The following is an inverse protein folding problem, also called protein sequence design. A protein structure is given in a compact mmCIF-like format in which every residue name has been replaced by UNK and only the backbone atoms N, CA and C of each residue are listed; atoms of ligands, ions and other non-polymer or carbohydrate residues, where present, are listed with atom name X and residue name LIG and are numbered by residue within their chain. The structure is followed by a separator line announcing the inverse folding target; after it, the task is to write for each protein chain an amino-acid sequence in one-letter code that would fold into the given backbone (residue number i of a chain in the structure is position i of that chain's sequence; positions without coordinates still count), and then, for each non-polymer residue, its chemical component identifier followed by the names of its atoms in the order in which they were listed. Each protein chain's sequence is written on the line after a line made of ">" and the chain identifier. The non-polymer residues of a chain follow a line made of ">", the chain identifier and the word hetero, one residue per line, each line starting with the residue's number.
data_IF_127333726389
#
_entry.id   IF_127333726389
#
_cell.length_a   1.000
_cell.length_b   1.000
_cell.length_c   1.000
_cell.angle_alpha   90.00
_cell.angle_beta   90.00
_cell.angle_gamma   90.00
#
_symmetry.space_group_name_H-M   'P 1'
#
loop_
_entity.id
_entity.type
_entity.pdbx_description
1 polymer ?
#
# COMPACT_ATOMS: atom_id res chain seq x y z
N UNK A 1 -7.35 -11.81 -16.36
CA UNK A 1 -7.59 -11.21 -17.67
C UNK A 1 -8.26 -9.60 -17.99
N UNK A 2 -7.24 -9.15 -18.20
CA UNK A 2 -8.55 -7.67 -18.94
C UNK A 2 -9.21 -8.22 -20.30
N UNK A 3 -10.11 -7.52 -20.24
CA UNK A 3 -11.36 -7.66 -21.12
C UNK A 3 -11.00 -6.96 -22.51
N UNK A 4 -9.73 -6.32 -22.50
CA UNK A 4 -8.99 -4.83 -23.59
C UNK A 4 -7.81 -4.49 -23.17
N UNK A 5 -6.98 -4.51 -23.96
CA UNK A 5 -5.68 -3.87 -23.88
C UNK A 5 -5.59 -2.50 -23.46
N UNK A 6 -4.51 -2.05 -22.36
CA UNK A 6 -4.19 -0.74 -22.24
C UNK A 6 -3.67 0.02 -22.97
N UNK A 7 -3.52 1.16 -23.79
CA UNK A 7 -2.71 1.60 -24.31
C UNK A 7 -2.06 2.86 -23.46
N UNK A 8 -0.77 1.93 -23.24
CA UNK A 8 0.50 2.72 -22.51
C UNK A 8 0.59 4.54 -23.25
N UNK A 9 0.59 4.53 -24.53
CA UNK A 9 1.01 6.11 -24.75
C UNK A 9 0.05 7.17 -24.15
N UNK A 10 -1.32 6.52 -23.39
CA UNK A 10 -1.89 7.79 -23.01
C UNK A 10 -1.81 8.18 -21.36
N UNK A 11 -0.16 8.57 -21.51
CA UNK A 11 0.23 9.07 -19.97
C UNK A 11 -0.29 8.17 -18.83
N UNK A 12 -0.47 6.96 -19.27
CA UNK A 12 -0.21 5.26 -18.17
C UNK A 12 0.62 5.35 -18.20
N UNK A 13 1.53 4.52 -16.89
CA UNK A 13 2.95 4.00 -16.78
C UNK A 13 2.32 2.64 -16.11
N UNK A 14 3.06 1.50 -16.35
CA UNK A 14 2.98 0.31 -15.40
C UNK A 14 3.83 0.42 -14.51
N UNK A 15 3.81 -0.05 -12.84
CA UNK A 15 4.88 0.22 -12.15
C UNK A 15 5.22 -1.32 -12.06
N UNK A 16 6.71 -1.46 -12.01
CA UNK A 16 7.60 -2.74 -11.69
C UNK A 16 7.18 -3.62 -10.89
N UNK A 17 7.42 -4.87 -11.02
CA UNK A 17 7.02 -5.79 -9.70
C UNK A 17 8.72 -5.76 -8.78
N UNK A 18 8.27 -6.24 -7.75
CA UNK A 18 9.46 -5.94 -6.97
C UNK A 18 10.50 -7.29 -7.35
N UNK A 19 11.80 -7.09 -7.08
CA UNK A 19 12.36 -8.36 -6.80
C UNK A 19 12.39 -9.33 -5.19
N UNK A 20 12.37 -10.53 -5.35
CA UNK A 20 12.30 -11.37 -4.09
C UNK A 20 13.82 -10.85 -3.08
N UNK A 21 14.77 -10.02 -3.40
CA UNK A 21 15.24 -8.92 -2.20
C UNK A 21 14.58 -8.08 -1.99
N UNK A 22 13.65 -7.95 -2.41
CA UNK A 22 13.00 -6.13 -2.46
C UNK A 22 12.05 -6.02 -0.73
N UNK A 23 12.01 -7.26 -0.43
CA UNK A 23 11.18 -7.45 0.83
C UNK A 23 11.99 -6.38 2.19
N UNK A 24 10.80 -5.76 1.98
CA UNK A 24 11.35 -4.66 3.20
C UNK A 24 11.52 -4.78 4.55
N UNK A 25 12.25 -4.26 5.17
CA UNK A 25 12.87 -4.76 6.44
C UNK A 25 11.72 -3.38 7.45
N UNK A 26 12.12 -3.62 8.67
CA UNK A 26 11.63 -2.97 9.70
C UNK A 26 12.77 -1.47 9.64
N UNK A 27 11.70 -0.46 9.54
CA UNK A 27 12.55 1.14 9.78
C UNK A 27 12.34 1.51 8.15
N UNK A 28 12.11 0.64 7.14
CA UNK A 28 11.97 1.19 5.40
C UNK A 28 10.47 2.05 5.37
N UNK A 29 11.00 3.48 5.08
CA UNK A 29 9.99 3.91 4.64
C UNK A 29 8.94 3.75 3.41
N UNK A 30 7.72 3.57 3.45
CA UNK A 30 7.14 3.05 2.19
C UNK A 30 6.08 4.23 1.55
N UNK A 31 5.37 4.12 0.96
CA UNK A 31 4.22 4.96 0.28
C UNK A 31 3.23 4.42 0.35
N UNK A 32 1.87 5.00 0.85
CA UNK A 32 0.65 4.60 0.39
C UNK A 32 -0.09 5.68 -0.53
N UNK A 33 -0.99 5.22 -1.66
CA UNK A 33 -1.88 5.46 -2.35
C UNK A 33 -2.98 4.67 -2.40
N UNK A 34 -3.89 5.66 -2.74
CA UNK A 34 -5.32 5.36 -3.07
C UNK A 34 -6.35 6.97 -3.07
N UNK A 35 -7.28 6.44 -3.56
CA UNK A 35 -8.54 7.12 -3.77
C UNK A 35 -10.02 7.45 -2.62
N UNK A 36 -9.44 6.37 -1.56
CA UNK A 36 -10.95 6.20 -0.65
C UNK A 36 -10.68 7.24 0.58
N UNK A 37 -11.70 7.18 1.49
CA UNK A 37 -12.33 8.20 2.56
C UNK A 37 -10.78 8.52 3.06
N UNK A 38 -10.56 10.13 3.11
CA UNK A 38 -9.39 10.59 4.05
C UNK A 38 -9.74 11.79 5.16
N UNK A 39 -10.25 11.59 6.05
CA UNK A 39 -11.05 12.18 6.61
C UNK A 39 -9.71 13.25 7.25
N UNK A 40 -8.34 13.25 7.32
CA UNK A 40 -7.52 14.26 6.98
C UNK A 40 -7.37 15.66 5.94
N UNK A 41 -7.98 15.32 5.10
CA UNK A 41 -8.24 15.85 3.66
C UNK A 41 -8.38 17.62 4.33
N UNK A 42 -7.84 18.42 4.15
CA UNK A 42 -8.08 20.09 4.42
C UNK A 42 -8.84 20.83 3.64
N UNK A 43 -9.62 19.67 2.62
CA UNK A 43 -11.11 20.45 1.74
C UNK A 43 -12.12 19.59 1.84
N UNK A 44 -13.07 19.43 2.80
CA UNK A 44 -13.96 18.58 3.28
C UNK A 44 -14.78 17.73 2.21
N UNK A 45 -14.96 18.56 0.72
CA UNK A 45 -15.59 17.87 -0.32
C UNK A 45 -14.35 16.81 -1.03
N UNK A 46 -13.28 16.77 -0.73
CA UNK A 46 -12.58 15.58 -0.73
C UNK A 46 -12.01 14.59 -0.42
N UNK A 47 -12.98 14.79 1.06
CA UNK A 47 -12.74 13.52 2.12
C UNK A 47 -13.22 11.62 1.33
N UNK A 48 -14.84 12.22 1.16
CA UNK A 48 -15.50 11.36 0.23
C UNK A 48 -14.37 10.26 -0.83
N UNK A 49 -13.24 10.90 -1.16
CA UNK A 49 -12.48 10.43 -2.81
C UNK A 49 -12.81 10.98 -3.90
N UNK A 50 -12.51 10.11 -4.87
CA UNK A 50 -12.37 11.05 -5.94
C UNK A 50 -10.98 11.16 -6.90
N UNK A 51 -10.03 11.35 -5.62
CA UNK A 51 -8.70 12.31 -6.42
C UNK A 51 -8.13 10.93 -5.64
N UNK A 52 -6.38 10.90 -6.81
CA UNK A 52 -5.56 9.87 -6.02
C UNK A 52 -4.83 11.13 -4.80
N UNK A 53 -4.53 10.41 -3.58
CA UNK A 53 -4.06 10.51 -2.63
C UNK A 53 -3.00 9.71 -2.29
N UNK A 54 -2.27 10.53 -1.27
CA UNK A 54 -0.33 9.79 -0.95
C UNK A 54 0.06 9.76 0.33
N UNK A 55 -0.24 8.79 1.25
CA UNK A 55 0.34 8.74 2.63
C UNK A 55 1.82 8.14 2.30
N UNK A 56 2.54 8.51 4.24
CA UNK A 56 3.55 8.08 4.07
C UNK A 56 3.27 7.02 5.36
N UNK A 57 3.93 5.95 5.71
CA UNK A 57 4.49 4.64 6.86
C UNK A 57 5.67 4.74 6.33
N UNK A 58 5.89 3.67 7.79
CA UNK A 58 7.38 2.76 7.92
C UNK A 58 6.64 1.64 8.23
N UNK A 59 7.76 0.29 7.62
CA UNK A 59 7.82 -0.62 7.72
C UNK A 59 7.91 -1.13 9.20
N UNK A 60 6.95 -2.25 9.91
CA UNK A 60 7.52 -2.38 10.91
C UNK A 60 7.27 -4.01 11.43
N UNK A 61 7.97 -4.48 12.36
CA UNK A 61 7.58 -5.88 12.81
C UNK A 61 6.13 -5.85 12.95
N UNK A 62 5.28 -7.43 12.59
CA UNK A 62 4.08 -7.80 12.76
C UNK A 62 4.08 -7.56 14.58
N UNK A 63 2.75 -7.23 15.17
CA UNK A 63 3.24 -7.00 17.09
C UNK A 63 1.86 -8.28 17.21
N UNK A 64 1.52 -8.71 16.10
CA UNK A 64 0.39 -9.61 16.43
C UNK A 64 0.14 -10.82 15.65
N UNK A 65 -0.35 -12.29 15.65
CA UNK A 65 -0.39 -13.37 15.13
C UNK A 65 -0.98 -12.72 13.50
N UNK A 66 0.05 -13.35 12.69
CA UNK A 66 -0.24 -13.15 11.44
C UNK A 66 -0.34 -14.56 10.24
N UNK A 67 -0.87 -14.50 9.47
CA UNK A 67 -1.20 -15.51 8.40
C UNK A 67 -0.30 -15.05 7.79
N UNK A 68 0.58 -16.05 6.48
CA UNK A 68 0.84 -15.71 5.56
C UNK A 68 1.95 -14.35 5.04
N UNK A 69 2.56 -14.91 5.77
CA UNK A 69 3.69 -13.53 6.61
C UNK A 69 3.76 -11.58 5.83
N UNK A 70 2.35 -11.36 6.01
CA UNK A 70 2.81 -10.14 5.59
C UNK A 70 3.77 -9.09 5.51
N UNK A 71 3.21 -7.84 5.33
CA UNK A 71 4.11 -6.49 5.51
C UNK A 71 2.89 -5.74 6.63
N UNK A 72 3.67 -5.47 7.77
CA UNK A 72 3.11 -4.57 8.42
C UNK A 72 3.90 -3.41 8.64
N UNK A 73 2.98 -2.01 8.36
CA UNK A 73 3.07 -1.04 8.55
C UNK A 73 2.41 -0.07 9.46
N UNK A 74 3.33 0.79 9.79
CA UNK A 74 2.81 2.13 10.86
C UNK A 74 2.38 3.07 10.50
N UNK A 75 1.25 3.67 10.49
CA UNK A 75 0.85 4.95 9.18
C UNK A 75 1.48 5.93 10.23
N UNK A 76 2.14 6.63 9.36
CA UNK A 76 2.53 8.37 9.72
C UNK A 76 1.40 9.26 9.69
N UNK A 77 1.17 9.91 10.65
CA UNK A 77 -0.22 10.86 10.94
C UNK A 77 1.03 12.17 10.05
N UNK A 78 0.83 12.26 9.00
CA UNK A 78 0.89 13.96 8.15
C UNK A 78 -0.27 14.92 7.78
N UNK A 79 -0.55 15.68 7.70
CA UNK A 79 -1.51 16.90 7.82
C UNK A 79 -1.47 17.07 6.01
N UNK A 80 -2.96 16.55 5.66
CA UNK A 80 -2.91 16.50 4.42
C UNK A 80 -2.91 15.64 3.64
N UNK A 81 -2.49 14.22 4.23
CA UNK A 81 -1.96 13.04 3.28
C UNK A 81 -2.82 12.04 4.15
N UNK A 82 -3.12 11.24 3.40
CA UNK A 82 -3.76 9.88 3.60
C UNK A 82 -3.02 9.06 4.69
N UNK A 83 -4.24 8.48 5.83
CA UNK A 83 -3.69 7.38 6.64
C UNK A 83 -4.07 6.06 5.99
N UNK A 84 -3.10 5.19 6.73
CA UNK A 84 -3.16 4.15 5.61
C UNK A 84 -4.41 3.36 6.21
N UNK A 85 -5.28 2.32 5.61
CA UNK A 85 -4.31 2.00 4.63
C UNK A 85 -4.39 2.29 3.19
N UNK A 86 -4.83 2.83 2.45
CA UNK A 86 -5.40 3.21 1.37
C UNK A 86 -6.58 2.27 0.89
N UNK A 87 -6.90 2.04 -0.48
CA UNK A 87 -7.78 1.22 -0.94
C UNK A 87 -7.51 -0.54 -1.06
N UNK A 88 -8.31 -1.20 -0.44
CA UNK A 88 -8.31 -2.76 -0.87
C UNK A 88 -8.03 -3.06 -2.08
N UNK A 89 -6.54 -3.90 -2.32
CA UNK A 89 -6.63 -4.26 -3.83
C UNK A 89 -5.23 -3.07 -3.79
N UNK A 90 -5.18 -1.80 -2.91
CA UNK A 90 -4.45 -0.62 -3.81
C UNK A 90 -2.23 -1.16 -3.37
N UNK A 91 -1.66 -0.43 -3.85
CA UNK A 91 -0.31 -0.73 -3.70
C UNK A 91 0.52 -0.11 -2.63
N UNK A 92 1.36 -1.06 -2.07
CA UNK A 92 2.26 -0.55 -1.02
C UNK A 92 3.30 -0.10 -1.85
N UNK A 93 4.14 1.23 -2.08
CA UNK A 93 4.82 1.29 -3.40
C UNK A 93 6.68 1.77 -2.12
N UNK A 94 7.37 1.22 -2.75
CA UNK A 94 9.03 1.51 -2.04
C UNK A 94 9.54 3.51 -2.03
N UNK A 95 8.52 3.65 -3.55
CA UNK A 95 8.87 5.57 -4.29
C UNK A 95 7.69 5.51 -4.94
N UNK A 96 7.46 6.59 -5.03
CA UNK A 96 5.92 6.93 -5.93
C UNK A 96 5.88 6.19 -7.39
N UNK A 97 7.21 5.86 -8.23
CA UNK A 97 7.35 4.88 -9.12
C UNK A 97 7.28 3.32 -9.15
N UNK A 98 7.43 3.09 -7.77
CA UNK A 98 7.92 1.68 -7.48
C UNK A 98 8.95 1.30 -7.17
N UNK A 99 9.23 -0.03 -6.61
CA UNK A 99 8.51 -1.59 -6.81
C UNK A 99 7.36 -1.51 -6.36
N UNK A 100 5.87 -2.03 -6.69
CA UNK A 100 4.92 -2.51 -5.99
C UNK A 100 5.62 -3.34 -4.62
N UNK A 101 5.86 -2.62 -3.58
CA UNK A 101 6.17 -4.05 -2.14
C UNK A 101 5.04 -4.65 -1.81
N UNK A 102 3.58 -4.65 -1.58
CA UNK A 102 2.65 -4.86 -1.21
C UNK A 102 1.02 -4.79 -1.85
N UNK A 103 0.23 -5.45 -1.26
CA UNK A 103 -1.30 -5.16 -1.61
C UNK A 103 -1.75 -5.18 -0.62
N UNK A 104 -2.80 -4.14 -0.21
CA UNK A 104 -3.84 -3.72 0.60
C UNK A 104 -4.39 -4.67 0.99
N UNK A 105 -4.27 -5.69 2.22
CA UNK A 105 -5.14 -6.57 2.65
C UNK A 105 -6.11 -6.71 3.83
N UNK A 106 -5.64 -5.78 4.93
CA UNK A 106 -6.23 -5.68 6.55
C UNK A 106 -5.58 -4.36 7.05
N UNK A 107 -6.47 -4.19 7.68
CA UNK A 107 -6.47 -2.73 8.60
C UNK A 107 -6.62 -3.50 9.97
N UNK A 108 -5.40 -2.98 10.88
CA UNK A 108 -5.74 -3.88 12.37
C UNK A 108 -5.08 -2.63 13.56
N UNK A 109 -6.41 -2.20 14.26
CA UNK A 109 -6.05 -1.09 15.10
C UNK A 109 -5.55 -2.52 16.95
N UNK A 110 -5.22 -2.31 17.27
CA UNK A 110 -4.39 -2.95 18.65
C UNK A 110 -5.00 -2.30 19.55
N UNK A 111 -5.89 -2.85 20.71
CA UNK A 111 -6.22 -2.00 21.30
C UNK A 111 -5.19 -1.39 22.42
N UNK A 112 -3.82 -2.11 22.67
CA UNK A 112 -2.83 -0.91 23.55
C UNK A 112 -2.44 -0.48 23.05
N UNK A 113 -2.14 -0.11 21.74
CA UNK A 113 -1.37 0.94 20.77
C UNK A 113 -2.32 1.81 19.32
N UNK A 114 -2.99 2.69 19.66
CA UNK A 114 -3.65 3.42 19.14
C UNK A 114 -3.33 3.30 17.67
N UNK A 115 -1.66 3.45 17.38
CA UNK A 115 -0.83 3.12 16.25
C UNK A 115 -1.95 1.98 15.00
N UNK A 116 -2.69 2.55 14.08
CA UNK A 116 -3.00 1.30 13.30
C UNK A 116 -1.73 0.67 12.20
N UNK A 117 -1.82 -0.21 12.65
CA UNK A 117 -1.10 -1.43 11.76
C UNK A 117 -2.15 -1.64 10.39
N UNK A 118 -1.02 -1.68 9.62
CA UNK A 118 -1.74 -2.13 8.53
C UNK A 118 -1.11 -3.50 7.35
N UNK A 119 -1.77 -4.26 7.39
CA UNK A 119 -1.20 -5.44 6.92
C UNK A 119 -0.99 -5.69 5.01
N UNK A 120 -0.08 -5.33 4.54
CA UNK A 120 0.01 -5.61 3.13
C UNK A 120 0.55 -7.35 2.78
N UNK A 121 -0.29 -8.33 1.40
CA UNK A 121 -0.03 -8.91 1.61
C UNK A 121 1.53 -8.89 0.56
N UNK A 122 2.49 -9.57 0.86
CA UNK A 122 4.20 -9.17 -0.09
C UNK A 122 3.91 -9.98 -1.51
N UNK A 123 4.04 -8.95 -2.26
CA UNK A 123 4.63 -9.48 -3.61
C UNK A 123 5.36 -10.02 -4.26
N UNK A 124 6.47 -9.87 -2.94
CA UNK A 124 8.06 -10.60 -3.53
C UNK A 124 7.97 -11.61 -2.85
N UNK A 125 7.13 -12.12 -1.95
CA UNK A 125 7.09 -13.49 -0.93
C UNK A 125 5.60 -13.90 -2.29
N UNK A 126 4.95 -13.10 -3.05
CA UNK A 126 3.85 -14.13 -3.97
C UNK A 126 4.45 -14.13 -5.60
N UNK A 127 5.68 -13.61 -5.46
CA UNK A 127 6.14 -13.77 -7.12
C UNK A 127 6.15 -14.84 -7.89
N UNK A 128 6.44 -16.15 -7.29
CA UNK A 128 6.04 -17.34 -7.93
C UNK A 128 4.78 -17.41 -8.35
N UNK A 129 3.63 -17.20 -8.05
CA UNK A 129 2.51 -17.43 -8.07
C UNK A 129 2.34 -16.00 -8.83
N UNK A 130 2.63 -14.67 -8.86
CA UNK A 130 1.98 -13.65 -9.81
C UNK A 130 2.46 -14.20 -11.32
N UNK A 131 3.91 -14.67 -11.23
CA UNK A 131 4.64 -14.76 -12.60
C UNK A 131 3.99 -16.16 -13.33
N UNK A 132 3.14 -17.01 -12.80
CA UNK A 132 2.62 -17.79 -13.11
C UNK A 132 1.47 -17.82 -13.75
N UNK A 133 1.00 -16.46 -13.45
CA UNK A 133 -0.93 -15.78 -13.76
C UNK A 133 -0.89 -14.56 -14.83
N UNK A 134 0.61 -14.53 -15.01
CA UNK A 134 0.84 -13.02 -16.11
C UNK A 134 0.92 -13.51 -16.93
#
# INVERSE_FOLDING_TARGET
>A
MLAQMVNLQSGIRVISLPQASDIPTPGTDVFIVGYGRDDNDRDPSRRAGGILKKGRATVMECQHSTTGNPICVKAVYVFGQITAPGDSGGPLLRSPQGPVLGVVSHGVTLSNRPDVLVEYASVARMLGFVNSNI
#
